data_IF_076962759335
#
_entry.id   IF_076962759335
#
_cell.length_a   1.000
_cell.length_b   1.000
_cell.length_c   1.000
_cell.angle_alpha   90.00
_cell.angle_beta   90.00
_cell.angle_gamma   90.00
#
_symmetry.space_group_name_H-M   'P 1'
#
loop_
_entity.id
_entity.type
_entity.pdbx_description
1 polymer ?
#
# COMPACT_ATOMS: atom_id res chain seq x y z
N UNK A 1 -9.42 -6.77 -15.22
CA UNK A 1 -9.15 -5.53 -14.57
C UNK A 1 -7.81 -5.10 -15.02
N UNK A 2 -7.89 -4.41 -15.82
CA UNK A 2 -6.29 -3.27 -16.63
C UNK A 2 -5.46 -2.71 -15.61
N UNK A 3 -6.17 -2.00 -14.31
CA UNK A 3 -5.99 -0.63 -13.94
C UNK A 3 -5.20 -1.39 -12.28
N UNK A 4 -5.39 -2.32 -12.36
CA UNK A 4 -4.80 -3.10 -10.63
C UNK A 4 -3.53 -3.60 -11.21
N UNK A 5 -3.43 -3.95 -12.44
CA UNK A 5 -1.71 -4.20 -12.95
C UNK A 5 -1.30 -3.06 -13.36
N UNK A 6 -1.49 -2.31 -13.73
CA UNK A 6 -0.89 -1.28 -14.38
C UNK A 6 -0.27 -0.22 -12.64
N UNK A 7 -1.52 -0.11 -11.88
CA UNK A 7 -1.00 0.38 -10.59
C UNK A 7 -0.09 -0.49 -9.63
N UNK A 8 -0.04 -1.28 -10.02
CA UNK A 8 0.96 -2.64 -9.54
C UNK A 8 2.35 -2.15 -10.00
N UNK A 9 2.68 -2.17 -11.30
CA UNK A 9 3.63 -1.83 -12.30
C UNK A 9 4.55 -0.55 -11.47
N UNK A 10 3.23 0.25 -11.79
CA UNK A 10 3.92 1.69 -11.69
C UNK A 10 4.66 1.88 -9.79
N UNK A 11 4.27 1.19 -9.00
CA UNK A 11 4.24 1.25 -7.45
C UNK A 11 5.13 0.34 -6.95
N UNK A 12 5.84 -0.45 -8.06
CA UNK A 12 6.49 -1.71 -7.73
C UNK A 12 5.78 -2.48 -6.59
N UNK A 13 5.20 -2.69 -6.53
CA UNK A 13 4.09 -3.81 -5.72
C UNK A 13 4.30 -5.31 -6.06
N UNK A 14 4.60 -5.71 -5.56
CA UNK A 14 5.08 -7.08 -5.66
C UNK A 14 4.38 -8.28 -5.39
N UNK A 15 3.08 -7.81 -4.12
CA UNK A 15 2.20 -8.97 -3.23
C UNK A 15 1.33 -9.28 -4.34
N UNK A 16 0.76 -10.11 -4.44
CA UNK A 16 -0.31 -10.66 -5.42
C UNK A 16 -1.66 -10.82 -4.60
N UNK A 17 -1.76 -10.43 -3.35
CA UNK A 17 -2.60 -10.31 -2.58
C UNK A 17 -3.71 -8.94 -1.74
N UNK A 18 -2.37 -7.85 -2.56
CA UNK A 18 -2.99 -6.31 -2.96
C UNK A 18 -3.98 -6.07 -3.89
N UNK A 19 -5.56 -6.33 -4.15
CA UNK A 19 -6.10 -5.58 -5.10
C UNK A 19 -6.64 -4.27 -5.11
N UNK A 20 -6.01 -3.40 -5.89
CA UNK A 20 -6.34 -1.94 -6.40
C UNK A 20 -8.13 -2.05 -6.93
N UNK A 21 -9.05 -1.14 -6.48
CA UNK A 21 -10.34 -0.95 -6.52
C UNK A 21 -10.39 0.42 -8.12
N UNK A 22 -11.46 0.84 -8.41
CA UNK A 22 -11.74 1.65 -9.33
C UNK A 22 -12.13 2.67 -8.29
N UNK A 23 -10.75 3.86 -8.52
CA UNK A 23 -11.56 5.24 -7.75
C UNK A 23 -9.96 4.69 -6.42
N UNK A 24 -9.15 3.97 -6.90
CA UNK A 24 -8.41 3.77 -5.40
C UNK A 24 -7.27 5.30 -5.42
N UNK A 25 -7.37 5.93 -6.49
CA UNK A 25 -6.78 7.68 -5.99
C UNK A 25 -7.37 8.11 -4.82
N UNK A 26 -6.75 8.06 -3.52
CA UNK A 26 -7.12 9.23 -2.77
C UNK A 26 -7.37 10.55 -3.31
N UNK A 27 -8.16 11.62 -2.60
CA UNK A 27 -8.43 12.85 -3.06
C UNK A 27 -7.39 14.00 -2.36
N UNK A 28 -7.15 13.36 -1.38
CA UNK A 28 -6.72 14.17 -0.27
C UNK A 28 -4.91 13.56 0.24
N UNK A 29 -4.27 14.42 -0.49
CA UNK A 29 -2.83 14.31 -0.56
C UNK A 29 -2.29 14.51 0.90
N UNK A 30 -1.18 13.07 1.06
CA UNK A 30 -1.18 13.45 2.86
C UNK A 30 0.74 13.72 2.67
N UNK A 31 0.91 14.82 3.98
CA UNK A 31 2.15 15.19 4.19
C UNK A 31 2.67 14.72 5.09
N UNK A 32 4.10 13.78 4.60
CA UNK A 32 4.77 13.12 5.80
C UNK A 32 6.07 13.47 5.77
N UNK A 33 7.25 14.00 6.52
CA UNK A 33 7.81 14.34 6.88
C UNK A 33 7.91 15.52 5.80
N UNK A 34 7.38 16.55 5.96
CA UNK A 34 7.55 18.09 5.30
C UNK A 34 7.16 17.31 3.46
N UNK A 35 6.74 16.23 3.41
CA UNK A 35 6.98 15.93 1.79
C UNK A 35 5.46 15.46 1.93
N UNK A 36 4.60 16.14 0.13
CA UNK A 36 3.57 16.03 0.21
C UNK A 36 3.42 14.28 -0.69
N UNK A 37 2.72 13.19 -0.51
CA UNK A 37 2.54 12.05 -0.80
C UNK A 37 0.85 12.14 -1.38
N UNK A 38 1.07 11.30 -2.89
CA UNK A 38 -0.61 10.88 -3.39
C UNK A 38 -0.84 9.96 -2.79
N UNK A 39 -1.92 9.25 -2.24
CA UNK A 39 -2.04 7.81 -1.21
C UNK A 39 -3.07 7.44 -2.61
N UNK A 40 -2.78 6.03 -2.19
CA UNK A 40 -3.81 5.13 -3.17
C UNK A 40 -4.26 4.16 -2.11
N UNK A 41 -5.50 3.51 -1.98
CA UNK A 41 -6.33 2.40 -0.72
C UNK A 41 -6.32 1.21 -2.28
N UNK A 42 -5.81 0.29 -1.32
CA UNK A 42 -6.18 -0.95 -1.77
C UNK A 42 -6.90 -2.35 -0.86
N UNK A 43 -7.22 -2.95 -0.94
CA UNK A 43 -7.80 -4.07 -0.49
C UNK A 43 -6.49 -5.27 0.02
N UNK A 44 -6.35 -6.31 0.52
CA UNK A 44 -5.48 -7.06 0.74
C UNK A 44 -6.76 -8.25 1.29
N UNK A 45 -6.17 -9.04 0.37
CA UNK A 45 -7.24 -10.42 0.67
C UNK A 45 -6.89 -11.69 1.98
N UNK A 46 -6.28 -10.74 2.96
CA UNK A 46 -5.29 -11.66 4.09
C UNK A 46 -5.19 -10.24 5.24
N UNK A 47 -5.17 -10.90 6.63
CA UNK A 47 -5.19 -9.89 7.74
C UNK A 47 -3.28 -9.89 7.79
N UNK A 48 -2.43 -8.99 7.90
CA UNK A 48 -1.27 -9.05 8.33
C UNK A 48 -0.95 -8.92 9.31
N UNK A 49 -0.29 -9.84 9.98
CA UNK A 49 0.04 -9.85 11.34
C UNK A 49 1.44 -9.48 11.80
N UNK A 50 2.13 -9.52 10.63
CA UNK A 50 3.67 -8.26 11.00
C UNK A 50 4.22 -8.55 9.38
N UNK A 51 5.14 -7.63 8.94
CA UNK A 51 6.17 -7.77 7.71
C UNK A 51 6.61 -8.87 7.76
N UNK A 52 6.23 -9.91 6.41
CA UNK A 52 7.39 -11.33 6.44
C UNK A 52 9.01 -10.90 6.57
N UNK A 53 9.03 -9.47 5.74
CA UNK A 53 10.72 -9.52 5.42
C UNK A 53 11.42 -8.91 6.77
N UNK A 54 11.10 -7.90 7.96
CA UNK A 54 11.35 -6.82 9.06
C UNK A 54 11.03 -7.68 10.07
N UNK A 55 10.10 -8.38 9.96
CA UNK A 55 8.96 -8.60 11.41
C UNK A 55 8.54 -8.10 12.03
N UNK A 56 8.30 -6.19 11.48
CA UNK A 56 7.56 -5.35 12.18
C UNK A 56 6.40 -6.00 12.26
N UNK A 57 5.70 -5.94 13.78
CA UNK A 57 4.46 -6.27 14.02
C UNK A 57 3.34 -5.48 13.43
N UNK A 58 2.05 -5.95 12.76
CA UNK A 58 1.07 -5.18 12.78
C UNK A 58 0.68 -4.17 14.15
N UNK A 59 0.65 -3.05 14.14
CA UNK A 59 0.07 -1.94 15.28
C UNK A 59 -0.75 -1.66 14.65
N UNK A 60 -2.35 -1.33 14.74
CA UNK A 60 -3.17 -0.70 14.50
C UNK A 60 -3.46 -0.62 13.01
N UNK A 61 -3.43 -1.95 12.61
CA UNK A 61 -3.40 -1.64 10.91
C UNK A 61 -2.48 -0.92 9.94
N UNK A 62 -1.31 -1.04 10.74
CA UNK A 62 -0.34 0.10 10.19
C UNK A 62 1.16 -0.43 10.37
N UNK A 63 1.49 -0.66 9.37
CA UNK A 63 3.19 -1.56 9.34
C UNK A 63 3.70 -0.27 8.25
N UNK A 64 4.44 0.29 9.08
CA UNK A 64 5.89 1.44 8.82
C UNK A 64 6.53 0.55 7.90
N UNK A 65 7.22 0.46 6.50
CA UNK A 65 7.92 0.12 6.07
C UNK A 65 8.65 0.93 5.46
N UNK A 66 10.37 1.16 5.94
CA UNK A 66 11.02 2.12 4.99
C UNK A 66 11.63 1.34 3.78
N UNK A 67 11.89 1.81 2.96
CA UNK A 67 12.07 1.05 1.41
C UNK A 67 13.36 0.54 1.90
N UNK A 68 13.40 -0.89 1.42
CA UNK A 68 14.40 -1.35 0.27
C UNK A 68 14.11 -2.19 -0.69
#
# INVERSE_FOLDING_TARGET
MTYSNDIRKLLEITDPNITFIEGCLDQDAITLNGVLYQTVSATLSYDPVACPCCHQKNINNSILKHGF
#
